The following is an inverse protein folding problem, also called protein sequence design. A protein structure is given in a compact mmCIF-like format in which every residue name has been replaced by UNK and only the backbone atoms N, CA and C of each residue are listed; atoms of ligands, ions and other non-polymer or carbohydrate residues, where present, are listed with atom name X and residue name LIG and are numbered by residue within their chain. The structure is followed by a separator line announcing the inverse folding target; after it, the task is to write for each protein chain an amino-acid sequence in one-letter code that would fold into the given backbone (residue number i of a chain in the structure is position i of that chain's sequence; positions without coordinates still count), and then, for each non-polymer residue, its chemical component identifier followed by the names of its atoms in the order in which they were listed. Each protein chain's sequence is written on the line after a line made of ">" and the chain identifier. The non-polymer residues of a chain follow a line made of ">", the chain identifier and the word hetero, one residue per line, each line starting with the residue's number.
data_IF_990104118318
#
_entry.id   IF_990104118318
#
_cell.length_a   1.000
_cell.length_b   1.000
_cell.length_c   1.000
_cell.angle_alpha   90.00
_cell.angle_beta   90.00
_cell.angle_gamma   90.00
#
_symmetry.space_group_name_H-M   'P 1'
#
loop_
_entity.id
_entity.type
_entity.pdbx_description
1 polymer ?
#
# COMPACT_ATOMS: atom_id res chain seq x y z
N UNK A 1 -56.56 11.54 -1.59
CA UNK A 1 -55.49 10.86 -2.72
C UNK A 1 -53.97 11.59 -2.01
N UNK A 2 -53.64 12.92 -2.06
CA UNK A 2 -53.20 13.28 -1.88
C UNK A 2 -52.08 12.54 -0.79
N UNK A 3 -52.55 12.24 0.30
CA UNK A 3 -51.51 11.32 1.25
C UNK A 3 -51.21 10.20 0.81
N UNK A 4 -51.39 9.65 -0.42
CA UNK A 4 -51.01 8.16 -1.43
C UNK A 4 -49.78 8.41 -1.62
N UNK A 5 -50.30 9.49 -2.22
CA UNK A 5 -49.03 9.91 -3.42
C UNK A 5 -47.69 10.66 -2.77
N UNK A 6 -47.99 11.67 -1.31
CA UNK A 6 -46.87 11.91 -0.42
C UNK A 6 -45.87 10.59 0.04
N UNK A 7 -47.00 9.57 0.38
CA UNK A 7 -46.00 8.11 0.66
C UNK A 7 -45.47 7.08 -0.30
N UNK A 8 -45.92 7.57 -0.95
CA UNK A 8 -45.27 7.02 -2.59
C UNK A 8 -44.09 7.57 -2.50
N UNK A 9 -43.69 8.72 -2.53
CA UNK A 9 -42.65 9.99 -3.15
C UNK A 9 -41.61 9.32 -1.77
N UNK A 10 -42.39 9.42 -0.34
CA UNK A 10 -41.03 9.11 0.50
C UNK A 10 -40.46 7.73 0.69
N UNK A 11 -41.34 6.70 0.01
CA UNK A 11 -40.41 5.42 -0.10
C UNK A 11 -39.51 5.84 -1.38
N UNK A 12 -40.03 5.98 -2.45
CA UNK A 12 -38.73 6.46 -3.52
C UNK A 12 -37.68 7.28 -2.84
N UNK A 13 -37.87 8.38 -2.33
CA UNK A 13 -36.60 9.08 -1.85
C UNK A 13 -36.07 8.22 -0.76
N UNK A 14 -36.26 7.36 0.41
CA UNK A 14 -35.22 6.59 1.13
C UNK A 14 -34.85 5.15 0.18
N UNK A 15 -35.72 4.84 -0.67
CA UNK A 15 -34.83 3.71 -1.82
C UNK A 15 -33.71 4.49 -2.77
N UNK A 16 -34.02 5.98 -2.87
CA UNK A 16 -32.66 6.59 -3.31
C UNK A 16 -31.41 6.76 -2.40
N UNK A 17 -31.86 6.90 -1.59
CA UNK A 17 -30.54 7.63 -0.19
C UNK A 17 -30.19 5.95 0.56
N UNK A 18 -30.59 4.96 0.06
CA UNK A 18 -29.84 3.38 0.52
C UNK A 18 -29.03 2.83 -0.75
N UNK A 19 -30.22 3.31 -2.13
CA UNK A 19 -29.05 2.96 -3.51
C UNK A 19 -27.14 3.62 -3.21
N UNK A 20 -27.61 5.15 -3.21
CA UNK A 20 -26.33 6.25 -2.66
C UNK A 20 -25.53 5.35 -1.31
N UNK A 21 -25.82 4.80 -0.51
CA UNK A 21 -24.85 4.58 0.34
C UNK A 21 -24.48 3.34 -0.02
N UNK A 22 -25.28 2.62 -0.99
CA UNK A 22 -24.50 1.26 -1.15
C UNK A 22 -23.87 1.53 -2.43
N UNK A 23 -23.94 2.55 -2.99
CA UNK A 23 -22.70 2.60 -4.44
C UNK A 23 -21.63 3.62 -3.44
N UNK A 24 -21.21 4.30 -2.40
CA UNK A 24 -20.36 4.69 -1.89
C UNK A 24 -19.61 3.56 -0.90
N UNK A 25 -20.67 2.35 -0.52
CA UNK A 25 -20.18 1.76 0.37
C UNK A 25 -18.98 0.59 -0.42
N UNK A 26 -19.53 0.45 -1.74
CA UNK A 26 -18.85 -0.28 -2.64
C UNK A 26 -17.45 0.14 -3.23
N UNK A 27 -17.61 1.68 -3.61
CA UNK A 27 -16.33 2.47 -3.78
C UNK A 27 -15.11 2.40 -2.45
N UNK A 28 -15.83 2.50 -1.60
CA UNK A 28 -14.88 2.64 -0.13
C UNK A 28 -14.25 1.11 -0.02
N UNK A 29 -14.99 0.37 -0.82
CA UNK A 29 -14.53 -1.11 -0.52
C UNK A 29 -13.18 -1.60 -1.62
N UNK A 30 -13.63 -0.93 -2.68
CA UNK A 30 -12.85 -0.86 -3.72
C UNK A 30 -11.88 -0.26 -3.73
N UNK A 31 -11.37 0.60 -3.22
CA UNK A 31 -10.71 1.73 -2.87
C UNK A 31 -9.57 1.05 -2.06
N UNK A 32 -9.80 0.48 -0.50
CA UNK A 32 -9.23 -0.30 0.23
C UNK A 32 -8.42 -1.62 -0.28
N UNK A 33 -8.85 -2.03 -1.40
CA UNK A 33 -8.45 -3.61 -2.03
C UNK A 33 -7.41 -3.27 -3.33
N UNK A 34 -7.45 -1.86 -3.66
CA UNK A 34 -6.41 -1.39 -4.46
C UNK A 34 -5.17 -1.10 -3.65
N UNK A 35 -5.26 -0.46 -2.57
CA UNK A 35 -4.35 -0.02 -1.81
C UNK A 35 -3.39 -1.17 -1.51
N UNK A 36 -4.19 -2.42 -0.60
CA UNK A 36 -3.53 -3.26 -0.45
C UNK A 36 -2.26 -4.29 -1.40
N UNK A 37 -3.14 -4.22 -3.08
CA UNK A 37 -2.96 -5.30 -4.13
C UNK A 37 -1.45 -4.13 -4.26
N UNK A 38 -1.63 -2.60 -4.43
CA UNK A 38 -0.27 -2.02 -4.40
C UNK A 38 0.96 -2.02 -3.78
N UNK A 39 0.71 -2.21 -2.61
CA UNK A 39 1.63 -2.63 -1.57
C UNK A 39 1.62 -4.02 -1.71
N UNK A 40 1.29 -4.87 -2.32
CA UNK A 40 1.79 -6.48 -2.48
C UNK A 40 2.75 -6.22 -3.70
N UNK A 41 2.53 -5.00 -4.72
CA UNK A 41 3.37 -5.12 -5.65
C UNK A 41 5.23 -4.64 -5.57
N UNK A 42 4.88 -3.46 -4.56
CA UNK A 42 5.73 -2.31 -4.12
C UNK A 42 7.03 -3.48 -3.57
N UNK A 43 6.73 -4.54 -2.68
CA UNK A 43 8.15 -5.73 -2.40
C UNK A 43 7.64 -7.15 -3.02
N UNK A 44 7.32 -6.79 -3.84
CA UNK A 44 6.69 -8.86 -5.09
C UNK A 44 8.61 -8.78 -5.12
N UNK A 45 8.96 -9.98 -5.42
CA UNK A 45 9.79 -10.80 -5.40
C UNK A 45 9.62 -12.20 -5.91
N UNK A 46 11.08 -12.63 -6.21
CA UNK A 46 11.38 -13.54 -7.27
C UNK A 46 12.94 -14.07 -6.93
N UNK A 47 13.39 -13.42 -6.70
CA UNK A 47 14.68 -13.16 -6.03
C UNK A 47 15.17 -12.47 -5.71
N UNK A 48 16.39 -13.00 -4.52
CA UNK A 48 16.91 -11.66 -3.60
C UNK A 48 17.42 -11.01 -4.54
N UNK A 49 18.22 -10.72 -5.76
CA UNK A 49 18.72 -9.48 -6.38
C UNK A 49 17.21 -8.71 -7.02
N UNK A 50 16.21 -8.93 -6.37
CA UNK A 50 15.08 -8.62 -7.38
C UNK A 50 14.78 -6.98 -5.83
N UNK A 51 15.57 -7.22 -4.72
CA UNK A 51 15.46 -6.49 -3.62
C UNK A 51 15.89 -5.50 -3.15
N UNK A 52 16.15 -3.82 -3.09
CA UNK A 52 16.61 -3.10 -2.37
C UNK A 52 16.15 -2.46 -1.06
N UNK A 53 16.84 -1.44 -0.64
CA UNK A 53 16.83 -0.46 0.28
C UNK A 53 15.14 0.30 -0.23
N UNK A 54 14.39 0.43 0.47
CA UNK A 54 13.32 1.09 0.38
C UNK A 54 13.70 3.18 0.42
N UNK A 55 14.77 2.93 1.42
CA UNK A 55 15.59 4.48 1.80
C UNK A 55 16.91 4.41 0.94
N UNK A 56 17.18 5.72 0.89
CA UNK A 56 18.61 5.84 0.21
C UNK A 56 19.72 5.68 1.79
N UNK A 57 19.22 6.23 3.12
CA UNK A 57 20.09 5.44 3.79
C UNK A 57 18.99 5.12 4.90
N UNK A 58 20.12 4.52 5.76
CA UNK A 58 19.39 4.21 7.14
C UNK A 58 18.01 3.07 6.83
N UNK A 59 17.89 2.29 5.95
CA UNK A 59 16.62 1.86 5.61
C UNK A 59 16.55 0.43 6.31
N UNK A 60 14.86 0.36 6.97
CA UNK A 60 14.85 -0.92 7.54
C UNK A 60 13.45 -1.57 6.74
N UNK A 61 13.60 -1.51 5.48
CA UNK A 61 12.91 -1.97 4.90
C UNK A 61 13.54 -2.65 3.72
N UNK A 62 12.89 -3.19 2.83
CA UNK A 62 13.32 -3.66 1.56
C UNK A 62 12.02 -3.49 0.59
N UNK A 63 12.23 -2.55 -0.81
CA UNK A 63 11.32 -3.18 -2.26
C UNK A 63 11.65 -3.35 -3.45
N UNK A 64 10.75 -4.14 -4.33
CA UNK A 64 11.63 -4.46 -5.18
C UNK A 64 12.68 -3.16 -6.04
N UNK A 65 13.23 -4.05 -6.88
CA UNK A 65 14.16 -2.44 -7.47
C UNK A 65 13.53 -2.06 -8.39
N UNK A 66 12.64 -2.16 -8.88
CA UNK A 66 11.63 -1.55 -10.01
C UNK A 66 10.74 -0.25 -9.50
N UNK A 67 10.74 -0.31 -7.62
CA UNK A 67 10.59 0.56 -7.34
C UNK A 67 11.58 1.61 -6.59
N UNK A 68 12.97 1.43 -6.42
CA UNK A 68 14.34 1.79 -5.84
C UNK A 68 13.62 3.37 -5.82
N UNK A 69 14.71 4.17 -4.39
CA UNK A 69 14.57 5.46 -4.66
C UNK A 69 15.84 5.70 -5.34
N UNK A 70 15.59 7.15 -5.55
CA UNK A 70 16.76 7.77 -6.49
C UNK A 70 17.26 8.56 -5.59
N UNK A 71 18.84 7.91 -5.55
CA UNK A 71 19.44 8.28 -4.29
C UNK A 71 20.60 9.42 -4.75
N UNK A 72 20.36 9.85 -5.93
CA UNK A 72 21.62 10.45 -6.74
C UNK A 72 22.50 11.86 -6.26
N UNK A 73 21.49 12.49 -5.12
CA UNK A 73 21.73 14.26 -4.92
C UNK A 73 21.58 13.76 -3.12
N UNK A 74 21.64 12.60 -2.75
CA UNK A 74 21.43 12.26 -1.18
C UNK A 74 22.64 11.87 -0.46
N UNK A 75 23.32 13.08 0.51
CA UNK A 75 24.42 12.39 1.22
C UNK A 75 23.74 11.78 2.47
N UNK A 76 24.44 10.76 2.95
CA UNK A 76 23.77 9.74 3.45
C UNK A 76 24.82 9.93 5.10
N UNK A 77 24.32 10.31 6.60
CA UNK A 77 25.33 9.99 7.47
C UNK A 77 26.35 8.60 7.44
N UNK A 78 27.33 9.12 8.72
CA UNK A 78 27.98 7.60 8.07
C UNK A 78 27.62 6.85 9.63
N UNK A 79 26.26 6.99 10.13
CA UNK A 79 26.20 6.44 11.14
C UNK A 79 25.51 4.67 10.54
N UNK A 80 25.94 3.92 11.76
CA UNK A 80 24.84 2.47 11.58
C UNK A 80 23.51 3.13 12.31
N UNK A 81 22.84 3.03 11.75
CA UNK A 81 21.33 3.35 12.77
C UNK A 81 20.41 2.03 12.53
N UNK A 82 20.24 1.68 11.23
CA UNK A 82 19.18 0.36 10.36
C UNK A 82 19.83 -0.69 10.36
N UNK A 83 18.42 -1.84 10.61
CA UNK A 83 19.25 -3.70 9.81
C UNK A 83 20.15 -3.39 8.52
N UNK A 84 20.06 -2.28 7.65
CA UNK A 84 20.89 -2.33 6.33
C UNK A 84 21.88 -1.83 6.40
N UNK A 85 22.20 -1.09 7.43
CA UNK A 85 23.50 -0.05 7.25
C UNK A 85 25.08 -1.21 7.89
N UNK A 86 25.72 -0.63 7.24
CA UNK A 86 27.13 -1.13 7.46
C UNK A 86 27.18 -2.91 7.94
N UNK A 87 26.97 -3.73 6.68
CA UNK A 87 26.41 -5.51 6.41
C UNK A 87 26.21 -5.96 7.93
N UNK A 88 24.94 -4.68 8.49
CA UNK A 88 24.13 -5.87 9.77
C UNK A 88 23.40 -7.01 9.17
N UNK A 89 22.56 -6.39 7.95
CA UNK A 89 21.79 -7.39 7.19
C UNK A 89 21.62 -7.15 5.74
N UNK A 90 20.66 -7.65 4.81
CA UNK A 90 20.85 -7.56 3.62
C UNK A 90 19.45 -7.32 3.53
N UNK A 91 18.62 -6.93 2.00
CA UNK A 91 17.77 -7.57 1.65
C UNK A 91 17.65 -8.89 1.21
N UNK A 92 16.60 -9.15 1.28
CA UNK A 92 16.22 -10.72 0.42
C UNK A 92 14.38 -10.93 0.26
N UNK A 93 14.25 -11.94 -0.80
CA UNK A 93 13.10 -12.22 -0.98
C UNK A 93 12.79 -13.68 -0.32
N UNK A 94 12.11 -12.91 0.35
CA UNK A 94 11.68 -13.84 1.86
C UNK A 94 9.97 -14.39 1.57
N UNK A 95 9.10 -15.58 1.20
CA UNK A 95 7.79 -16.02 0.85
C UNK A 95 7.15 -14.51 -0.43
N UNK A 96 8.07 -14.17 -1.43
CA UNK A 96 7.34 -13.39 -2.55
C UNK A 96 7.38 -12.06 -2.05
N UNK A 97 8.17 -11.50 -1.29
CA UNK A 97 8.35 -10.32 -0.40
C UNK A 97 9.84 -9.65 -0.25
N UNK A 98 10.27 -8.66 -0.37
CA UNK A 98 11.51 -8.20 0.08
C UNK A 98 11.51 -7.59 1.16
N UNK A 99 12.14 -8.33 2.35
CA UNK A 99 12.58 -7.70 3.44
C UNK A 99 13.77 -7.67 3.97
N UNK A 100 13.74 -6.86 4.84
CA UNK A 100 15.30 -6.90 5.59
C UNK A 100 15.41 -7.70 6.40
N UNK A 101 16.55 -8.76 6.49
CA UNK A 101 16.93 -9.41 6.83
C UNK A 101 18.10 -9.38 8.03
N UNK A 102 18.68 -10.29 8.94
CA UNK A 102 20.09 -9.85 9.30
C UNK A 102 20.73 -10.83 9.09
N UNK A 103 21.69 -10.47 8.74
CA UNK A 103 23.32 -11.33 8.01
C UNK A 103 23.72 -12.72 8.77
#
# INVERSE_FOLDING_TARGET
>A
MKNLVIKKILIIIFVLFVIIGFVYLIDYFKNKKNIENNKNNIDFCLDDKECVPENCCHSDSCVNVLYKPNCREIMCTQECSSILDCGYGRCACINNKCKAVKN
#
